data_IF_285820019446
#
_entry.id   IF_285820019446
#
_cell.length_a   1.000
_cell.length_b   1.000
_cell.length_c   1.000
_cell.angle_alpha   90.00
_cell.angle_beta   90.00
_cell.angle_gamma   90.00
#
_symmetry.space_group_name_H-M   'P 1'
#
loop_
_entity.id
_entity.type
_entity.pdbx_description
1 polymer ?
#
# COMPACT_ATOMS: atom_id res chain seq x y z
N UNK A 1 -29.56 30.94 77.55
CA UNK A 1 -30.31 32.12 76.27
C UNK A 1 -28.45 32.25 75.99
N UNK A 2 -28.52 31.99 74.24
CA UNK A 2 -27.46 32.46 73.29
C UNK A 2 -28.31 32.36 71.67
N UNK A 3 -28.65 33.10 71.34
CA UNK A 3 -29.20 33.24 70.13
C UNK A 3 -28.14 32.88 69.45
N UNK A 4 -28.23 31.86 68.59
CA UNK A 4 -27.95 31.38 67.01
C UNK A 4 -28.41 31.90 66.28
N UNK A 5 -27.35 33.63 65.68
CA UNK A 5 -27.26 33.97 64.83
C UNK A 5 -27.57 33.52 63.38
N UNK A 6 -28.71 33.18 62.91
CA UNK A 6 -28.98 32.39 61.50
C UNK A 6 -28.48 33.83 60.16
N UNK A 7 -26.74 33.52 59.78
CA UNK A 7 -26.18 34.26 58.74
C UNK A 7 -26.42 33.52 57.37
N UNK A 8 -27.71 33.83 56.89
CA UNK A 8 -27.96 33.50 55.52
C UNK A 8 -27.02 34.01 54.82
N UNK A 9 -25.90 34.03 54.45
CA UNK A 9 -25.22 34.78 53.56
C UNK A 9 -26.26 34.72 52.27
N UNK A 10 -26.12 35.59 51.86
CA UNK A 10 -27.06 36.76 50.58
C UNK A 10 -26.90 35.95 49.68
N UNK A 11 -26.53 34.82 48.66
CA UNK A 11 -25.92 34.49 47.68
C UNK A 11 -26.14 35.36 46.55
N UNK A 12 -25.24 36.36 45.82
CA UNK A 12 -25.09 36.84 45.21
C UNK A 12 -25.67 36.92 43.84
N UNK A 13 -25.98 37.57 43.08
CA UNK A 13 -27.09 37.52 42.18
C UNK A 13 -26.43 37.17 41.03
N UNK A 14 -24.65 36.27 40.60
CA UNK A 14 -24.37 35.53 39.72
C UNK A 14 -24.37 33.86 40.22
N UNK A 15 -24.30 33.92 41.51
CA UNK A 15 -24.91 32.60 41.99
C UNK A 15 -26.42 32.14 41.89
N UNK A 16 -27.33 32.76 41.96
CA UNK A 16 -28.77 32.58 41.76
C UNK A 16 -28.72 32.18 40.14
N UNK A 17 -28.33 33.27 39.68
CA UNK A 17 -27.97 32.50 37.87
C UNK A 17 -27.80 31.09 37.71
N UNK A 18 -26.62 30.98 38.34
CA UNK A 18 -25.56 29.72 38.07
C UNK A 18 -26.66 28.67 38.85
N UNK A 19 -26.92 28.92 39.90
CA UNK A 19 -27.88 27.91 40.15
C UNK A 19 -29.28 27.42 39.45
N UNK A 20 -30.11 28.25 39.00
CA UNK A 20 -30.74 28.64 37.96
C UNK A 20 -30.43 27.63 36.63
N UNK A 21 -29.29 28.05 36.01
CA UNK A 21 -28.70 27.32 34.71
C UNK A 21 -28.46 25.70 35.42
N UNK A 22 -28.04 25.28 36.71
CA UNK A 22 -27.38 23.97 36.96
C UNK A 22 -29.03 23.31 36.91
N UNK A 23 -30.15 23.79 37.60
CA UNK A 23 -31.23 23.21 38.04
C UNK A 23 -32.03 22.90 36.47
N UNK A 24 -31.70 23.57 35.99
CA UNK A 24 -32.06 23.40 34.22
C UNK A 24 -31.17 22.43 33.09
N UNK A 25 -30.02 22.74 33.48
CA UNK A 25 -29.05 21.89 32.65
C UNK A 25 -28.74 20.66 32.68
N UNK A 26 -28.60 20.13 34.44
CA UNK A 26 -28.68 19.03 34.67
C UNK A 26 -29.25 17.66 34.29
N UNK A 27 -30.31 18.61 34.66
CA UNK A 27 -31.74 17.10 34.57
C UNK A 27 -32.11 17.25 33.08
N UNK A 28 -32.20 18.22 32.08
CA UNK A 28 -31.98 18.37 31.08
C UNK A 28 -31.09 17.05 29.70
N UNK A 29 -29.90 17.14 30.48
CA UNK A 29 -28.67 16.44 30.16
C UNK A 29 -28.63 14.94 30.61
N UNK A 30 -29.09 14.77 31.97
CA UNK A 30 -29.66 13.36 32.29
C UNK A 30 -30.23 12.73 31.70
N UNK A 31 -31.50 13.60 31.25
CA UNK A 31 -32.72 13.01 30.12
C UNK A 31 -31.92 12.76 28.85
N UNK A 32 -31.17 13.32 28.17
CA UNK A 32 -30.61 13.23 26.89
C UNK A 32 -30.23 12.30 26.94
N UNK A 33 -29.17 11.66 27.98
CA UNK A 33 -28.13 10.75 28.10
C UNK A 33 -29.21 9.36 28.58
N UNK A 34 -30.07 9.42 29.31
CA UNK A 34 -30.55 8.44 29.49
C UNK A 34 -31.69 8.27 28.21
N UNK A 35 -32.33 9.04 27.66
CA UNK A 35 -32.94 8.94 26.41
C UNK A 35 -32.74 7.97 24.80
N UNK A 36 -30.81 9.15 24.92
CA UNK A 36 -29.88 8.22 24.18
C UNK A 36 -29.73 6.70 24.17
N UNK A 37 -29.55 6.16 25.68
CA UNK A 37 -28.60 5.18 25.99
C UNK A 37 -30.12 3.94 25.40
N UNK A 38 -31.21 4.36 26.03
CA UNK A 38 -32.48 4.09 26.06
C UNK A 38 -32.70 3.62 24.55
N UNK A 39 -32.89 4.54 23.91
CA UNK A 39 -32.65 4.43 22.26
C UNK A 39 -31.68 3.70 21.08
N UNK A 40 -30.46 3.90 21.97
CA UNK A 40 -29.41 2.46 21.60
C UNK A 40 -29.81 1.18 21.78
N UNK A 41 -30.21 1.54 23.22
CA UNK A 41 -30.42 -0.29 23.90
C UNK A 41 -31.09 -0.43 22.95
N UNK A 42 -32.92 -0.05 22.29
CA UNK A 42 -34.08 -0.25 21.83
C UNK A 42 -33.55 -0.18 20.02
N UNK A 43 -33.32 -0.11 19.88
CA UNK A 43 -32.58 0.26 17.82
C UNK A 43 -31.70 -1.49 17.93
N UNK A 44 -31.32 -1.63 19.35
CA UNK A 44 -29.33 -2.59 19.07
C UNK A 44 -30.59 -4.19 18.99
N UNK A 45 -31.69 -3.85 20.23
CA UNK A 45 -32.49 -5.46 20.38
C UNK A 45 -33.53 -5.65 19.53
N UNK A 46 -33.79 -4.72 18.51
CA UNK A 46 -34.55 -5.46 17.28
C UNK A 46 -33.99 -6.39 16.60
N UNK A 47 -34.42 -7.78 16.83
CA UNK A 47 -34.22 -8.58 16.06
C UNK A 47 -33.87 -8.45 14.51
N UNK A 48 -32.92 -8.49 14.09
CA UNK A 48 -32.01 -8.43 12.74
C UNK A 48 -33.34 -9.01 11.98
N UNK A 49 -34.02 -8.37 10.67
CA UNK A 49 -34.57 -9.16 9.81
C UNK A 49 -33.39 -9.74 8.91
N UNK A 50 -33.03 -11.17 8.74
CA UNK A 50 -31.99 -12.05 7.99
C UNK A 50 -32.36 -11.93 6.53
N UNK A 51 -32.13 -11.13 5.57
CA UNK A 51 -32.12 -11.55 4.16
C UNK A 51 -32.41 -12.75 3.73
N UNK A 52 -33.18 -13.30 3.12
CA UNK A 52 -32.90 -14.96 2.45
C UNK A 52 -32.69 -14.90 1.12
N UNK A 53 -31.52 -16.04 1.36
CA UNK A 53 -30.49 -16.26 -0.36
C UNK A 53 -30.70 -17.50 -0.70
N UNK A 54 -31.26 -17.68 -1.81
CA UNK A 54 -31.03 -19.13 -2.21
C UNK A 54 -29.78 -19.37 -2.80
N UNK A 55 -29.74 -20.52 -3.23
CA UNK A 55 -27.90 -21.06 -3.70
C UNK A 55 -27.95 -20.27 -4.95
N UNK A 56 -29.21 -20.64 -5.97
CA UNK A 56 -28.87 -19.67 -7.43
C UNK A 56 -29.00 -18.34 -7.09
N UNK A 57 -29.64 -17.77 -6.59
CA UNK A 57 -29.33 -16.03 -5.83
C UNK A 57 -28.42 -15.87 -5.37
N UNK A 58 -27.73 -16.58 -4.54
CA UNK A 58 -26.80 -16.03 -3.95
C UNK A 58 -25.39 -16.37 -5.00
N UNK A 59 -25.51 -17.37 -5.46
CA UNK A 59 -24.50 -17.57 -6.77
C UNK A 59 -24.84 -16.57 -7.96
N UNK A 60 -25.95 -15.79 -8.61
CA UNK A 60 -25.65 -14.93 -9.06
C UNK A 60 -25.21 -13.98 -8.37
N UNK A 61 -25.14 -13.29 -7.47
CA UNK A 61 -24.73 -12.15 -6.21
C UNK A 61 -23.10 -12.24 -6.57
N UNK A 62 -23.00 -13.42 -6.25
CA UNK A 62 -21.07 -13.79 -6.40
C UNK A 62 -20.44 -13.46 -7.86
N UNK A 63 -21.40 -13.85 -8.35
CA UNK A 63 -21.04 -13.69 -10.01
C UNK A 63 -20.77 -12.20 -10.16
N UNK A 64 -21.71 -11.30 -9.65
CA UNK A 64 -21.11 -10.06 -9.70
C UNK A 64 -19.92 -9.26 -9.03
N UNK A 65 -19.19 -10.23 -7.98
CA UNK A 65 -18.38 -9.61 -7.53
C UNK A 65 -17.24 -9.76 -8.72
N UNK A 66 -16.20 -8.52 -8.61
CA UNK A 66 -15.17 -7.94 -9.55
C UNK A 66 -14.25 -7.30 -8.82
N UNK A 67 -12.64 -8.21 -8.90
CA UNK A 67 -12.06 -7.33 -8.27
C UNK A 67 -11.91 -6.01 -9.14
N UNK A 68 -10.85 -4.66 -9.33
CA UNK A 68 -9.84 -3.95 -10.00
C UNK A 68 -9.47 -4.76 -11.10
N UNK A 69 -9.65 -4.21 -12.43
CA UNK A 69 -8.68 -5.23 -13.30
C UNK A 69 -7.38 -4.72 -13.63
N UNK A 70 -7.74 -3.43 -13.63
CA UNK A 70 -6.24 -3.17 -13.70
C UNK A 70 -6.06 -2.13 -12.56
N UNK A 71 -4.46 -1.89 -12.08
CA UNK A 71 -4.31 -1.49 -10.42
C UNK A 71 -2.85 -0.50 -10.72
N UNK A 72 -2.73 0.91 -10.48
CA UNK A 72 -1.71 2.01 -10.94
C UNK A 72 -1.14 1.90 -9.26
N UNK A 73 0.35 1.44 -9.49
CA UNK A 73 1.02 1.44 -8.34
C UNK A 73 2.38 1.90 -8.65
N UNK A 74 3.41 1.69 -7.48
CA UNK A 74 5.02 2.27 -8.07
C UNK A 74 5.83 0.47 -8.00
N UNK A 75 5.16 -0.31 -7.49
CA UNK A 75 5.96 -1.40 -7.30
C UNK A 75 5.26 -2.40 -8.84
N UNK A 76 6.60 -3.28 -9.59
CA UNK A 76 5.68 -3.90 -10.05
C UNK A 76 4.99 -5.88 -9.38
N UNK A 77 4.54 -6.05 -10.21
CA UNK A 77 3.49 -7.43 -9.66
C UNK A 77 5.03 -8.79 -8.95
N UNK A 78 5.91 -8.53 -9.23
CA UNK A 78 6.98 -9.74 -8.92
C UNK A 78 7.25 -9.16 -7.58
N UNK A 79 7.58 -7.75 -7.09
CA UNK A 79 8.06 -7.17 -6.00
C UNK A 79 6.67 -7.52 -4.95
N UNK A 80 5.63 -7.25 -5.15
CA UNK A 80 4.42 -7.29 -4.50
C UNK A 80 4.39 -8.54 -3.71
N UNK A 81 4.30 -9.84 -4.99
CA UNK A 81 4.54 -11.17 -4.52
C UNK A 81 5.37 -11.72 -3.74
N UNK A 82 6.81 -11.19 -4.02
CA UNK A 82 7.77 -11.90 -2.91
C UNK A 82 7.83 -11.18 -2.01
N UNK A 83 7.05 -10.07 -1.74
CA UNK A 83 6.85 -9.16 -0.34
C UNK A 83 5.76 -10.33 0.30
N UNK A 84 4.84 -10.54 -0.22
CA UNK A 84 3.67 -11.37 0.23
C UNK A 84 4.40 -12.51 0.08
N UNK A 85 4.78 -13.58 -0.31
CA UNK A 85 5.26 -14.75 -0.31
C UNK A 85 6.96 -14.40 1.43
N UNK A 86 7.39 -13.38 1.24
CA UNK A 86 8.32 -13.57 2.22
C UNK A 86 7.30 -13.42 4.06
N UNK A 87 6.53 -12.14 3.41
CA UNK A 87 5.69 -12.61 4.81
C UNK A 87 4.94 -13.83 5.53
N UNK A 88 4.35 -14.16 4.81
CA UNK A 88 3.81 -15.99 4.64
C UNK A 88 4.97 -16.66 5.15
N UNK A 89 6.03 -16.94 4.63
CA UNK A 89 7.15 -17.58 4.87
C UNK A 89 7.45 -17.48 6.57
N UNK A 90 8.23 -16.18 6.90
CA UNK A 90 8.14 -15.56 7.77
C UNK A 90 6.71 -15.59 8.79
N UNK A 91 5.73 -16.29 8.96
CA UNK A 91 4.81 -16.42 10.02
C UNK A 91 5.21 -17.85 9.86
N UNK A 92 5.21 -18.55 9.10
CA UNK A 92 5.23 -20.21 9.21
C UNK A 92 6.15 -20.32 9.89
N UNK A 93 7.73 -19.64 9.91
CA UNK A 93 9.10 -20.35 10.30
C UNK A 93 9.02 -19.77 12.14
N UNK A 94 8.12 -18.94 12.65
CA UNK A 94 7.65 -18.49 13.58
C UNK A 94 6.77 -19.11 14.38
N UNK A 95 5.86 -19.93 13.48
CA UNK A 95 4.66 -20.88 13.72
C UNK A 95 5.51 -22.23 14.28
N UNK A 96 6.45 -22.66 13.51
CA UNK A 96 7.53 -24.15 14.11
C UNK A 96 8.56 -23.86 15.50
N UNK A 97 8.93 -22.54 15.26
CA UNK A 97 9.74 -22.08 16.72
C UNK A 97 8.81 -21.82 17.82
N UNK A 98 7.60 -21.80 18.12
CA UNK A 98 6.71 -21.37 19.00
C UNK A 98 5.36 -21.88 19.24
N UNK A 99 5.10 -23.68 18.92
CA UNK A 99 4.38 -24.07 18.77
C UNK A 99 2.98 -23.93 19.49
N UNK A 100 3.55 -23.65 20.79
CA UNK A 100 2.59 -23.62 22.05
C UNK A 100 2.55 -21.88 22.67
N UNK A 101 2.65 -21.10 21.74
CA UNK A 101 2.28 -19.89 22.30
C UNK A 101 0.86 -19.05 21.90
N UNK A 102 -0.06 -18.85 22.40
CA UNK A 102 -0.81 -17.59 21.95
C UNK A 102 0.04 -16.26 21.26
N UNK A 103 0.47 -16.90 19.83
CA UNK A 103 1.03 -15.72 18.90
C UNK A 103 -0.03 -14.92 18.57
N UNK A 104 0.35 -13.46 19.04
CA UNK A 104 -0.72 -12.42 18.38
C UNK A 104 -1.32 -12.47 17.11
N UNK A 105 -2.27 -12.32 16.64
CA UNK A 105 -3.32 -12.70 15.60
C UNK A 105 -2.82 -11.51 14.79
N UNK A 106 -1.42 -11.10 14.97
CA UNK A 106 -0.53 -9.87 13.81
C UNK A 106 0.58 -10.59 13.09
N UNK A 107 0.43 -11.54 12.66
CA UNK A 107 1.77 -12.01 12.27
C UNK A 107 1.96 -12.15 11.25
N UNK A 108 1.11 -12.34 10.47
CA UNK A 108 0.42 -12.34 8.90
C UNK A 108 -0.93 -12.86 8.43
N UNK A 109 -1.70 -11.87 7.75
CA UNK A 109 -3.20 -12.24 7.32
C UNK A 109 -3.48 -11.94 5.59
N UNK A 110 -3.52 -13.02 4.86
CA UNK A 110 -3.53 -12.89 3.45
C UNK A 110 -4.62 -11.97 3.17
N UNK A 111 -5.80 -11.63 4.22
CA UNK A 111 -7.03 -10.80 3.93
C UNK A 111 -6.63 -9.52 3.82
N UNK A 112 -6.00 -9.09 4.95
CA UNK A 112 -5.37 -7.26 5.27
C UNK A 112 -4.32 -6.98 4.16
N UNK A 113 -3.24 -7.89 3.92
CA UNK A 113 -2.45 -8.20 3.41
C UNK A 113 -2.83 -7.61 1.57
N UNK A 114 -3.04 -8.45 1.87
CA UNK A 114 -4.29 -8.27 -0.32
C UNK A 114 -4.98 -6.75 -0.04
N UNK A 115 -5.98 -6.34 0.67
CA UNK A 115 -6.77 -5.68 0.79
C UNK A 115 -6.29 -4.46 0.77
N UNK A 116 -4.85 -4.00 0.99
CA UNK A 116 -4.26 -2.66 1.17
C UNK A 116 -3.45 -2.29 -0.28
N UNK A 117 -4.10 -3.31 -1.11
CA UNK A 117 -3.42 -3.51 -2.42
C UNK A 117 -4.60 -3.51 -3.55
N UNK A 118 -5.42 -4.25 -3.28
CA UNK A 118 -6.61 -4.91 -4.47
C UNK A 118 -8.28 -4.31 -3.26
N UNK A 119 -8.73 -3.60 -4.10
CA UNK A 119 -10.45 -3.49 -4.00
C UNK A 119 -11.64 -4.45 -4.59
N UNK A 120 -12.09 -4.51 -4.04
CA UNK A 120 -13.32 -5.34 -4.66
C UNK A 120 -14.81 -4.17 -4.83
N UNK A 121 -15.61 -4.75 -6.15
CA UNK A 121 -17.08 -3.74 -5.78
C UNK A 121 -17.98 -4.41 -5.17
N UNK A 122 -17.76 -4.84 -3.95
CA UNK A 122 -18.95 -5.13 -3.01
C UNK A 122 -19.51 -3.47 -2.26
N UNK A 123 -20.74 -3.40 -2.24
CA UNK A 123 -21.44 -2.54 -1.76
C UNK A 123 -21.34 -2.82 -0.19
N UNK A 124 -21.71 -1.38 0.62
CA UNK A 124 -22.19 -1.96 1.86
C UNK A 124 -23.48 -2.99 2.26
N UNK A 125 -24.38 -2.68 1.63
CA UNK A 125 -25.27 -4.00 1.90
C UNK A 125 -24.71 -5.15 1.58
N UNK A 126 -23.88 -5.27 0.58
CA UNK A 126 -23.74 -6.85 0.17
C UNK A 126 -22.98 -7.30 0.84
N UNK A 127 -21.70 -6.64 1.19
CA UNK A 127 -20.65 -6.61 2.49
C UNK A 127 -21.15 -7.28 3.87
N UNK A 128 -22.59 -6.53 4.23
CA UNK A 128 -22.91 -7.45 5.42
C UNK A 128 -23.48 -8.65 5.37
N UNK A 129 -24.39 -9.04 4.01
CA UNK A 129 -24.41 -10.17 3.93
C UNK A 129 -23.71 -11.68 3.06
N UNK A 130 -22.48 -11.02 2.43
CA UNK A 130 -21.48 -11.88 2.19
C UNK A 130 -20.42 -11.25 2.85
N UNK A 131 -19.65 -12.31 3.29
CA UNK A 131 -17.97 -12.63 3.51
C UNK A 131 -17.10 -12.90 2.50
N UNK A 132 -16.64 -11.80 2.41
CA UNK A 132 -15.39 -11.81 1.31
C UNK A 132 -13.93 -11.87 1.64
N UNK A 133 -13.19 -12.99 2.14
CA UNK A 133 -11.78 -12.97 2.12
C UNK A 133 -11.15 -13.58 1.03
N UNK A 134 -9.78 -12.76 0.92
CA UNK A 134 -8.41 -12.34 0.35
C UNK A 134 -7.88 -13.95 0.93
N UNK A 135 -7.36 -14.66 0.18
CA UNK A 135 -7.31 -16.05 0.87
C UNK A 135 -5.44 -16.18 0.27
N UNK A 136 -5.03 -16.02 -1.58
CA UNK A 136 -3.73 -16.00 -1.56
C UNK A 136 -3.60 -15.47 -2.75
N UNK A 137 -1.85 -15.18 -3.37
CA UNK A 137 -1.89 -14.31 -3.93
C UNK A 137 -0.92 -15.32 -5.01
N UNK A 138 -0.57 -15.66 -6.67
CA UNK A 138 0.18 -16.19 -7.43
C UNK A 138 0.74 -15.02 -8.30
N UNK A 139 2.01 -15.51 -8.49
CA UNK A 139 2.77 -14.72 -9.52
C UNK A 139 2.93 -16.02 -10.78
N UNK A 140 2.88 -15.23 -11.85
CA UNK A 140 3.04 -15.90 -13.38
C UNK A 140 4.37 -15.34 -14.31
N UNK A 141 5.34 -16.19 -14.61
CA UNK A 141 6.39 -15.88 -15.10
C UNK A 141 6.36 -15.79 -16.60
N UNK A 142 5.13 -15.97 -17.40
CA UNK A 142 4.62 -15.81 -18.88
C UNK A 142 3.85 -14.54 -18.77
N UNK A 143 3.34 -13.98 -17.43
CA UNK A 143 3.12 -12.47 -17.46
C UNK A 143 2.80 -11.77 -16.20
N UNK A 144 4.61 -11.01 -16.36
CA UNK A 144 5.42 -9.92 -14.93
C UNK A 144 4.01 -9.21 -14.69
N UNK A 145 2.98 -8.68 -15.21
CA UNK A 145 2.38 -7.94 -14.85
C UNK A 145 1.22 -7.96 -14.23
N UNK A 146 0.54 -9.10 -14.00
CA UNK A 146 -0.27 -10.40 -13.41
C UNK A 146 -0.14 -10.77 -12.42
N UNK A 147 -1.15 -10.64 -10.95
CA UNK A 147 -1.09 -11.68 -10.23
C UNK A 147 -2.46 -12.10 -9.98
N UNK A 148 -2.43 -13.64 -10.17
CA UNK A 148 -4.17 -13.98 -9.94
C UNK A 148 -4.25 -13.87 -7.86
N UNK A 149 -5.46 -13.64 -7.97
CA UNK A 149 -5.63 -13.11 -6.36
C UNK A 149 -6.80 -14.07 -6.07
N UNK A 150 -6.35 -14.70 -5.39
CA UNK A 150 -7.69 -15.98 -4.61
C UNK A 150 -8.40 -15.18 -3.80
N UNK A 151 -9.96 -15.94 -3.82
CA UNK A 151 -10.30 -15.62 -2.79
C UNK A 151 -11.53 -16.37 -2.38
N UNK A 152 -12.33 -16.37 -1.38
CA UNK A 152 -13.42 -17.00 -0.81
C UNK A 152 -14.47 -15.82 -0.94
N UNK A 153 -15.81 -16.34 -0.84
CA UNK A 153 -17.11 -15.77 -0.75
C UNK A 153 -17.84 -17.06 -0.01
N UNK A 154 -18.99 -16.14 0.98
CA UNK A 154 -19.16 -16.91 1.88
C UNK A 154 -20.74 -16.22 2.25
N UNK A 155 -22.05 -16.76 2.77
CA UNK A 155 -22.82 -15.98 3.27
C UNK A 155 -22.72 -16.05 4.81
N UNK A 156 -22.83 -14.45 5.12
CA UNK A 156 -22.75 -13.82 6.68
C UNK A 156 -24.30 -14.57 6.82
N UNK A 157 -24.17 -15.74 7.82
CA UNK A 157 -25.28 -16.24 9.00
C UNK A 157 -25.63 -15.42 9.45
N UNK A 158 -24.91 -14.17 10.08
CA UNK A 158 -25.11 -13.13 11.06
C UNK A 158 -26.40 -12.41 10.67
N UNK A 159 -26.38 -11.72 9.33
CA UNK A 159 -27.14 -10.95 8.46
C UNK A 159 -28.26 -11.80 7.53
N UNK A 160 -27.58 -12.67 6.63
CA UNK A 160 -28.36 -13.79 5.97
C UNK A 160 -28.88 -14.56 6.32
N UNK A 161 -30.03 -15.54 5.63
CA UNK A 161 -29.96 -16.67 6.08
C UNK A 161 -30.70 -17.52 4.81
N UNK A 162 -29.49 -18.87 4.75
CA UNK A 162 -30.22 -19.43 3.03
C UNK A 162 -30.78 -20.83 3.41
N UNK A 163 -30.96 -21.92 2.82
CA UNK A 163 -31.43 -22.69 2.84
C UNK A 163 -30.63 -23.95 4.52
N UNK A 164 -31.70 -24.74 4.58
CA UNK A 164 -30.62 -25.49 5.31
C UNK A 164 -29.99 -26.32 5.74
N UNK A 165 -29.11 -26.20 6.30
CA UNK A 165 -27.60 -26.95 6.52
C UNK A 165 -27.18 -26.87 7.71
N UNK A 166 -26.76 -28.11 8.55
CA UNK A 166 -25.70 -28.71 9.41
C UNK A 166 -24.99 -27.48 9.53
N UNK A 167 -24.89 -27.12 10.91
CA UNK A 167 -24.04 -26.08 11.10
C UNK A 167 -22.36 -26.31 11.37
N UNK A 168 -21.50 -27.36 10.87
CA UNK A 168 -20.24 -28.02 11.16
C UNK A 168 -20.61 -28.05 8.97
N UNK A 169 -21.25 -27.85 8.46
CA UNK A 169 -21.40 -27.44 6.52
C UNK A 169 -21.01 -25.91 6.75
N UNK A 170 -21.65 -25.64 7.48
CA UNK A 170 -21.77 -23.70 7.51
C UNK A 170 -20.55 -23.04 7.17
N UNK A 171 -19.85 -22.50 5.94
CA UNK A 171 -18.89 -21.98 6.17
C UNK A 171 -17.78 -22.30 5.94
N UNK A 172 -17.99 -23.73 5.38
CA UNK A 172 -16.90 -24.81 4.89
C UNK A 172 -17.24 -25.03 3.12
N UNK A 173 -16.14 -25.64 2.94
CA UNK A 173 -16.08 -26.41 1.31
C UNK A 173 -17.19 -26.75 0.80
N UNK A 174 -17.80 -27.59 2.09
CA UNK A 174 -19.33 -28.55 1.81
C UNK A 174 -20.34 -27.61 1.58
N UNK A 175 -20.24 -26.36 1.83
CA UNK A 175 -21.40 -25.43 1.94
C UNK A 175 -21.87 -25.18 0.84
N UNK A 176 -23.71 -24.49 0.44
CA UNK A 176 -23.69 -24.32 -0.79
C UNK A 176 -24.11 -23.09 -0.65
N UNK A 177 -23.22 -22.31 -0.29
CA UNK A 177 -22.81 -21.30 0.05
C UNK A 177 -21.35 -20.45 -0.02
N UNK A 178 -20.43 -21.22 0.07
CA UNK A 178 -19.08 -21.38 -0.07
C UNK A 178 -18.29 -21.86 -1.78
N UNK A 179 -17.67 -20.44 -1.87
CA UNK A 179 -17.13 -20.30 -3.30
C UNK A 179 -16.05 -19.97 -3.46
N UNK A 180 -14.98 -20.71 -3.88
CA UNK A 180 -13.74 -20.55 -3.89
C UNK A 180 -13.88 -19.98 -5.33
N UNK A 181 -13.00 -18.43 -5.04
CA UNK A 181 -12.51 -17.72 -6.83
C UNK A 181 -10.99 -17.14 -7.31
N UNK A 182 -10.87 -16.93 -8.44
CA UNK A 182 -9.62 -16.09 -8.65
C UNK A 182 -9.63 -15.34 -9.70
N UNK A 183 -9.57 -14.03 -9.39
CA UNK A 183 -9.44 -13.47 -10.96
C UNK A 183 -7.90 -12.57 -11.13
N UNK A 184 -7.58 -12.75 -12.17
CA UNK A 184 -6.33 -11.99 -13.01
C UNK A 184 -6.40 -10.54 -12.57
N UNK A 185 -5.49 -9.92 -12.28
CA UNK A 185 -5.58 -8.52 -12.37
C UNK A 185 -4.72 -7.98 -12.94
N UNK A 186 -4.08 -6.85 -12.97
CA UNK A 186 -2.86 -6.32 -13.75
C UNK A 186 -2.42 -5.44 -12.96
N UNK A 187 -1.30 -5.47 -12.87
CA UNK A 187 -0.54 -4.36 -12.31
C UNK A 187 0.65 -3.32 -13.32
N UNK A 188 0.10 -1.93 -13.36
CA UNK A 188 0.71 -1.04 -13.71
C UNK A 188 1.83 -0.35 -13.13
N UNK A 189 3.01 -0.53 -12.83
CA UNK A 189 4.20 0.42 -12.74
C UNK A 189 4.11 1.69 -13.04
N UNK A 190 3.65 2.58 -12.60
CA UNK A 190 3.93 4.19 -13.31
C UNK A 190 5.40 4.79 -13.18
N UNK A 191 6.04 4.09 -11.93
CA UNK A 191 7.35 4.14 -11.27
C UNK A 191 8.23 3.46 -11.23
N UNK A 192 9.45 3.93 -11.16
CA UNK A 192 10.65 2.67 -11.46
C UNK A 192 10.46 2.45 -9.76
N UNK A 193 11.18 0.80 -9.66
CA UNK A 193 11.00 -0.02 -8.53
C UNK A 193 12.13 0.20 -7.68
N UNK A 194 12.79 1.60 -7.49
CA UNK A 194 13.82 1.51 -7.06
C UNK A 194 14.44 0.95 -5.79
N UNK A 195 13.95 1.21 -4.81
CA UNK A 195 13.44 0.47 -3.43
C UNK A 195 13.46 -1.29 -3.24
N UNK A 196 11.84 -1.41 -3.05
CA UNK A 196 12.07 -2.71 -3.24
C UNK A 196 12.35 -3.71 -4.23
N UNK A 197 12.81 -3.35 -5.15
CA UNK A 197 13.06 -4.38 -6.38
C UNK A 197 14.96 -5.15 -6.18
N UNK A 198 14.79 -6.10 -5.74
CA UNK A 198 16.01 -6.91 -5.62
C UNK A 198 17.25 -7.19 -6.40
N UNK A 199 16.54 -7.57 -7.71
CA UNK A 199 17.31 -7.51 -8.93
C UNK A 199 18.51 -6.05 -9.05
N UNK A 200 17.33 -4.83 -8.51
CA UNK A 200 18.22 -3.60 -8.56
C UNK A 200 19.28 -3.05 -7.66
N UNK A 201 19.08 -3.84 -6.50
CA UNK A 201 19.66 -3.55 -5.15
C UNK A 201 20.99 -4.37 -5.76
N UNK A 202 21.03 -5.74 -6.12
CA UNK A 202 22.40 -6.58 -6.47
C UNK A 202 22.94 -5.90 -8.20
N UNK A 203 22.65 -5.32 -8.96
CA UNK A 203 23.05 -4.84 -9.92
C UNK A 203 23.77 -4.11 -9.27
N UNK A 204 23.13 -2.65 -8.91
CA UNK A 204 23.83 -1.63 -8.53
C UNK A 204 25.00 -2.07 -7.31
N UNK A 205 25.01 -3.16 -6.40
CA UNK A 205 26.05 -3.86 -6.25
C UNK A 205 27.38 -4.25 -6.99
N UNK A 206 26.83 -5.37 -7.53
CA UNK A 206 28.19 -5.30 -8.48
C UNK A 206 28.35 -4.39 -9.42
N UNK A 207 28.13 -3.18 -9.80
CA UNK A 207 28.14 -1.71 -10.52
C UNK A 207 28.87 -1.18 -9.67
N UNK A 208 28.94 -1.19 -8.58
CA UNK A 208 29.34 -0.12 -7.62
C UNK A 208 30.95 0.25 -7.42
N UNK A 209 31.49 -0.69 -7.83
CA UNK A 209 32.79 -0.55 -8.14
C UNK A 209 33.65 0.43 -9.20
N UNK A 210 32.64 -0.29 -10.47
CA UNK A 210 32.58 0.82 -11.75
C UNK A 210 32.16 1.96 -11.70
N UNK A 211 31.05 2.36 -10.91
CA UNK A 211 31.38 4.17 -10.48
C UNK A 211 32.13 4.71 -10.28
N UNK A 212 32.56 4.04 -8.88
CA UNK A 212 34.15 4.66 -8.14
C UNK A 212 34.85 5.13 -9.19
N UNK A 213 35.24 4.32 -10.07
CA UNK A 213 36.45 4.67 -11.13
C UNK A 213 35.97 5.47 -12.04
N UNK A 214 34.89 5.44 -12.63
CA UNK A 214 34.53 6.92 -13.57
C UNK A 214 34.70 8.05 -12.71
N UNK A 215 33.94 8.28 -11.11
CA UNK A 215 34.16 9.53 -10.59
C UNK A 215 35.35 9.77 -10.12
N UNK A 216 36.44 8.70 -9.48
CA UNK A 216 37.38 9.12 -9.40
C UNK A 216 38.75 9.23 -10.52
N UNK A 217 38.28 8.94 -11.69
CA UNK A 217 39.11 9.27 -12.71
C UNK A 217 39.56 10.74 -12.98
N UNK A 218 40.61 10.89 -13.60
CA UNK A 218 41.49 12.02 -14.10
C UNK A 218 42.24 12.01 -14.91
N UNK A 219 41.88 12.63 -16.02
CA UNK A 219 42.52 12.85 -17.44
C UNK A 219 43.59 13.76 -17.55
N UNK A 220 43.30 14.98 -16.33
CA UNK A 220 44.16 15.71 -16.46
C UNK A 220 44.82 15.53 -14.79
N UNK A 221 46.43 15.84 -14.94
CA UNK A 221 46.80 15.14 -13.59
C UNK A 221 46.81 16.63 -12.89
N UNK A 222 46.41 17.86 -13.17
CA UNK A 222 46.30 18.88 -12.46
C UNK A 222 44.96 19.53 -12.39
N UNK A 223 43.80 18.80 -12.11
CA UNK A 223 42.31 18.48 -11.87
C UNK A 223 42.28 18.15 -10.58
N UNK A 224 43.01 18.40 -9.28
CA UNK A 224 42.91 18.07 -7.98
C UNK A 224 41.66 18.38 -7.51
N UNK A 225 40.61 19.31 -7.89
CA UNK A 225 38.88 18.70 -7.61
C UNK A 225 38.08 18.21 -8.21
N UNK A 226 38.37 17.79 -9.53
CA UNK A 226 37.63 16.96 -10.59
C UNK A 226 37.01 17.71 -11.10
N UNK A 227 36.74 19.07 -11.22
CA UNK A 227 35.95 20.20 -11.56
C UNK A 227 35.51 20.01 -13.45
N UNK A 228 36.98 19.87 -13.73
CA UNK A 228 37.23 19.84 -15.24
C UNK A 228 36.33 18.48 -15.88
N UNK A 229 36.61 17.14 -14.66
CA UNK A 229 36.30 16.02 -15.68
C UNK A 229 34.90 16.13 -15.22
N UNK A 230 34.27 16.26 -14.42
CA UNK A 230 32.69 16.27 -13.93
C UNK A 230 31.91 17.47 -14.88
N UNK A 231 33.02 18.19 -16.00
CA UNK A 231 31.73 19.32 -16.27
C UNK A 231 32.23 18.37 -17.95
N UNK A 232 33.02 17.52 -17.98
CA UNK A 232 33.12 17.00 -19.08
C UNK A 232 31.97 16.35 -19.88
N UNK A 233 31.83 15.99 -21.32
CA UNK A 233 30.64 15.62 -21.59
C UNK A 233 31.53 13.67 -21.62
N UNK A 234 31.98 13.24 -22.06
CA UNK A 234 32.71 12.06 -21.11
C UNK A 234 32.34 11.38 -20.00
N UNK A 235 32.84 12.24 -18.79
CA UNK A 235 31.92 12.21 -17.41
C UNK A 235 30.64 11.85 -17.38
N UNK A 236 29.35 12.55 -18.21
CA UNK A 236 28.33 12.40 -18.14
C UNK A 236 27.46 11.31 -19.30
N UNK A 237 28.56 10.73 -20.40
CA UNK A 237 28.36 9.42 -20.80
C UNK A 237 28.50 8.36 -20.55
N UNK A 238 29.75 8.15 -19.27
CA UNK A 238 30.31 7.16 -19.06
C UNK A 238 29.47 6.85 -17.94
N UNK A 239 28.50 7.92 -17.11
CA UNK A 239 27.98 7.61 -15.93
C UNK A 239 26.42 7.01 -16.58
N UNK A 240 25.81 7.96 -17.48
CA UNK A 240 24.53 7.62 -18.02
C UNK A 240 24.77 6.22 -18.55
N UNK A 241 25.42 5.70 -19.50
CA UNK A 241 26.02 4.05 -19.68
C UNK A 241 25.85 3.53 -18.58
N UNK A 242 26.87 3.54 -17.57
CA UNK A 242 26.73 2.95 -16.32
C UNK A 242 24.88 2.77 -15.62
N UNK A 243 24.62 4.16 -15.36
CA UNK A 243 22.76 4.16 -15.21
C UNK A 243 22.39 2.96 -16.03
N UNK A 244 21.99 3.29 -16.94
CA UNK A 244 21.39 2.76 -18.41
C UNK A 244 21.19 1.18 -18.45
N UNK A 245 23.04 0.52 -18.33
CA UNK A 245 23.08 -0.62 -17.47
C UNK A 245 22.33 -1.53 -16.36
N UNK A 246 22.51 -0.68 -15.92
CA UNK A 246 21.86 -1.06 -14.26
C UNK A 246 20.57 -1.36 -14.16
N UNK A 247 19.70 -0.16 -15.16
CA UNK A 247 17.96 -0.23 -15.52
C UNK A 247 17.63 -1.67 -16.11
N UNK A 248 18.21 -1.40 -17.05
CA UNK A 248 17.69 -2.75 -18.24
C UNK A 248 18.55 -3.83 -17.61
N UNK A 249 19.81 -4.26 -16.52
CA UNK A 249 19.91 -5.78 -16.07
C UNK A 249 18.45 -5.79 -15.11
N UNK A 250 18.30 -5.13 -14.04
CA UNK A 250 17.10 -5.08 -13.09
C UNK A 250 15.85 -4.94 -13.51
N UNK A 251 15.54 -4.59 -14.64
CA UNK A 251 14.21 -4.34 -15.06
C UNK A 251 13.24 -3.84 -14.36
N UNK A 252 14.17 -2.27 -13.92
CA UNK A 252 13.35 -1.41 -12.57
C UNK A 252 12.96 -0.34 -13.23
N UNK A 253 12.37 -0.54 -14.76
CA UNK A 253 11.88 0.61 -15.72
C UNK A 253 10.29 0.45 -15.21
N UNK A 254 9.55 1.57 -15.54
CA UNK A 254 8.03 1.27 -15.17
C UNK A 254 7.50 0.73 -16.42
N UNK A 255 6.50 -0.84 -15.97
CA UNK A 255 5.46 -1.16 -17.49
C UNK A 255 4.92 -0.01 -18.17
N UNK A 256 4.54 0.88 -17.93
CA UNK A 256 4.53 1.84 -19.14
C UNK A 256 5.42 1.83 -20.14
N UNK A 257 6.58 1.81 -19.48
CA UNK A 257 7.83 2.32 -20.30
C UNK A 257 8.84 0.83 -20.85
N UNK A 258 7.83 -0.53 -20.83
CA UNK A 258 8.77 -1.75 -21.09
C UNK A 258 10.19 -1.41 -22.00
N UNK A 259 11.34 -1.71 -21.79
CA UNK A 259 12.50 -1.51 -22.17
C UNK A 259 12.53 -2.41 -23.17
N UNK A 260 11.57 -3.46 -23.88
CA UNK A 260 11.28 -3.93 -25.27
C UNK A 260 11.24 -2.63 -26.45
N UNK A 261 10.20 -1.93 -25.64
CA UNK A 261 9.35 -0.69 -26.85
C UNK A 261 10.09 0.71 -26.87
N UNK A 262 10.79 0.99 -25.30
CA UNK A 262 10.92 2.05 -25.42
C UNK A 262 13.09 1.96 -24.54
N UNK A 263 13.50 3.12 -24.95
CA UNK A 263 14.84 3.38 -24.73
C UNK A 263 14.97 4.34 -23.51
N UNK A 264 15.73 4.95 -22.87
CA UNK A 264 16.11 5.44 -21.62
C UNK A 264 17.17 6.72 -22.76
N UNK A 265 17.09 7.96 -22.34
CA UNK A 265 17.55 8.99 -22.89
C UNK A 265 18.20 9.72 -21.82
N UNK A 266 18.94 10.54 -21.94
CA UNK A 266 19.59 11.68 -21.46
C UNK A 266 18.50 12.74 -21.42
N UNK A 267 18.21 13.47 -20.63
CA UNK A 267 17.46 14.76 -20.87
C UNK A 267 18.12 16.10 -20.36
N UNK A 268 18.33 16.61 -21.35
CA UNK A 268 19.37 17.94 -21.45
C UNK A 268 18.60 19.26 -21.31
N UNK A 269 18.82 20.04 -20.06
CA UNK A 269 17.97 21.26 -20.11
C UNK A 269 19.09 22.34 -20.41
N UNK A 270 18.56 23.60 -20.96
CA UNK A 270 19.27 24.65 -21.45
C UNK A 270 20.20 24.99 -20.34
N UNK A 271 20.24 24.27 -19.09
CA UNK A 271 20.74 25.56 -17.99
C UNK A 271 21.46 24.13 -16.95
N UNK A 272 21.43 23.57 -17.26
CA UNK A 272 22.05 21.85 -16.49
C UNK A 272 22.27 20.54 -17.28
N UNK A 273 23.45 19.90 -16.53
CA UNK A 273 24.43 19.25 -17.70
C UNK A 273 23.06 17.83 -17.01
N UNK A 274 22.99 16.85 -17.77
CA UNK A 274 21.93 15.49 -17.17
C UNK A 274 22.46 14.81 -17.01
N UNK A 275 23.95 14.67 -16.25
CA UNK A 275 24.58 14.00 -14.77
C UNK A 275 25.37 15.29 -14.06
N UNK A 276 25.25 15.13 -13.01
CA UNK A 276 25.66 15.89 -12.10
C UNK A 276 26.36 15.32 -10.55
N UNK A 277 27.48 15.52 -10.65
CA UNK A 277 28.42 15.14 -9.55
C UNK A 277 28.45 16.19 -8.55
N UNK A 278 27.88 16.04 -7.19
CA UNK A 278 27.67 16.78 -5.89
C UNK A 278 27.82 16.81 -5.02
N UNK A 279 29.77 16.64 -4.84
CA UNK A 279 30.22 16.37 -3.17
C UNK A 279 30.10 17.19 -2.60
N UNK A 280 28.88 17.28 -1.23
CA UNK A 280 28.91 17.52 -0.42
C UNK A 280 29.40 17.23 1.14
N UNK A 281 30.05 17.80 2.20
CA UNK A 281 30.44 17.29 3.36
C UNK A 281 29.40 16.25 4.04
N UNK A 282 29.30 14.97 3.87
CA UNK A 282 29.37 14.23 4.42
C UNK A 282 28.17 12.83 3.35
N UNK A 283 27.57 13.42 2.15
CA UNK A 283 26.74 13.23 0.91
C UNK A 283 27.10 13.08 -0.19
N UNK A 284 27.92 12.20 -0.77
CA UNK A 284 28.72 12.55 -2.43
C UNK A 284 27.25 11.94 -3.32
N UNK A 285 26.78 12.90 -3.61
CA UNK A 285 25.13 12.66 -4.32
C UNK A 285 25.78 12.97 -6.08
N UNK A 286 25.05 11.59 -6.66
CA UNK A 286 24.87 12.16 -7.87
C UNK A 286 23.53 11.78 -8.65
N UNK A 287 23.29 12.78 -9.40
CA UNK A 287 22.47 12.99 -10.25
C UNK A 287 22.50 12.90 -11.25
N UNK A 288 21.36 12.01 -12.17
CA UNK A 288 21.09 11.64 -13.12
C UNK A 288 19.56 12.07 -13.64
N UNK A 289 19.94 12.93 -14.73
CA UNK A 289 18.15 13.52 -15.59
C UNK A 289 17.66 12.36 -16.60
N UNK A 290 16.89 11.80 -17.08
CA UNK A 290 16.12 11.27 -17.79
C UNK A 290 15.09 11.11 -18.31
N UNK A 291 14.72 10.54 -19.50
CA UNK A 291 12.98 10.54 -19.65
C UNK A 291 13.21 8.99 -21.02
N UNK A 292 12.11 8.56 -20.45
CA UNK A 292 11.52 6.65 -21.72
C UNK A 292 11.56 7.40 -23.30
N UNK A 293 12.25 7.17 -24.05
CA UNK A 293 11.59 7.80 -25.43
C UNK A 293 11.26 6.39 -26.12
N UNK A 294 9.86 6.08 -26.72
CA UNK A 294 9.97 5.19 -27.65
C UNK A 294 10.73 4.81 -28.96
N UNK A 295 11.39 3.93 -28.86
CA UNK A 295 12.18 3.33 -30.11
C UNK A 295 11.82 3.87 -31.53
N UNK A 296 10.74 3.85 -32.32
CA UNK A 296 10.30 4.23 -33.40
C UNK A 296 9.55 5.15 -33.55
N UNK A 297 9.09 5.56 -32.51
CA UNK A 297 8.29 7.20 -32.63
C UNK A 297 8.63 7.94 -31.67
N UNK A 298 9.52 9.28 -31.65
CA UNK A 298 10.63 10.12 -30.83
C UNK A 298 9.23 11.44 -30.63
N UNK A 299 8.43 11.37 -30.82
CA UNK A 299 7.04 12.31 -30.43
C UNK A 299 6.74 11.48 -28.93
N UNK A 300 6.46 10.21 -28.70
CA UNK A 300 6.03 9.30 -27.53
C UNK A 300 7.11 9.18 -26.56
N UNK A 301 7.13 10.15 -25.63
CA UNK A 301 8.12 10.01 -24.51
C UNK A 301 7.46 10.35 -23.41
N UNK A 302 8.27 9.91 -21.87
CA UNK A 302 7.79 9.97 -20.89
C UNK A 302 7.93 11.58 -20.61
N UNK A 303 7.92 12.46 -19.01
CA UNK A 303 7.69 13.21 -18.29
C UNK A 303 9.68 12.96 -18.07
N UNK A 304 10.07 14.13 -18.17
CA UNK A 304 11.35 14.16 -17.68
C UNK A 304 11.53 13.67 -15.85
N UNK A 305 12.57 13.16 -15.94
CA UNK A 305 12.78 11.74 -14.30
C UNK A 305 14.11 12.99 -13.76
N UNK A 306 14.35 12.14 -12.65
CA UNK A 306 15.60 12.34 -11.87
C UNK A 306 15.81 11.84 -10.90
N UNK A 307 17.07 10.74 -10.95
CA UNK A 307 17.21 9.44 -10.01
C UNK A 307 18.30 10.36 -9.62
N UNK A 308 18.98 10.28 -8.03
CA UNK A 308 19.74 10.74 -7.11
C UNK A 308 20.37 9.49 -6.39
N UNK A 309 21.65 9.36 -6.48
CA UNK A 309 22.54 8.32 -6.12
C UNK A 309 23.20 8.61 -4.73
N UNK A 310 23.55 7.96 -3.53
CA UNK A 310 24.38 8.63 -2.94
C UNK A 310 25.44 7.23 -2.72
N UNK A 311 26.70 7.68 -3.02
CA UNK A 311 28.21 7.16 -3.27
C UNK A 311 28.91 7.18 -2.26
N UNK A 312 28.73 6.23 -1.80
CA UNK A 312 29.90 6.02 -0.79
C UNK A 312 31.51 5.72 -0.81
N UNK A 313 32.32 6.41 0.00
CA UNK A 313 34.21 5.88 -0.07
C UNK A 313 34.11 6.69 -1.78
N UNK A 314 33.98 7.33 -2.17
CA UNK A 314 34.75 8.05 -3.53
C UNK A 314 36.00 8.90 -2.92
#
# INVERSE_FOLDING_TARGET
>A
MKKASNNLVQKTKKQKIWLGIFWTVVPTSIVGILGGAIYFIHKNSRSLEKEFYSPSDFEKEINKIELSSSIEISQNAKTIYNNYLKNKKFKEEQLEKNPNNNLPSAIFDPHKAITSIVSNNLTYNQQRTIIFTYTDLKYNENEPDVLEVFYDVNLNLEYAKGVFEWKWIQNTDKSKYYHQRSQKISFVSWSEDWDSNIEFKKAFSNHEEDIKRIITHRENENDSTGEEWFASEKFQEDVFNWFKNIVIESNVAPNIYSLENYDILAYITKERPYVSWIPTKGLNNLEINYYYQHKTDPKIKSEPRRKIFTINNV
#
